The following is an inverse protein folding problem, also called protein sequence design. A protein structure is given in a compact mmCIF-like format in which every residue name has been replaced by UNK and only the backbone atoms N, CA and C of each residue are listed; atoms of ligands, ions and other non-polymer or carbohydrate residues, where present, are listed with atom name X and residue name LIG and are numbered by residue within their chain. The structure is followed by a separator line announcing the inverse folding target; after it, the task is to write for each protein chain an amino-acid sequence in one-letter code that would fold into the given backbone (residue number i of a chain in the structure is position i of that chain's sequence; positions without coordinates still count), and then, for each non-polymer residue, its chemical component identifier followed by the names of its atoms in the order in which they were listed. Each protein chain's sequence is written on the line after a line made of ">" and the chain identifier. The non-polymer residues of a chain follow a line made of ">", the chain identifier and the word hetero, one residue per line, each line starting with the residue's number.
data_IF_426806206181
#
_entry.id   IF_426806206181
#
_cell.length_a   1.000
_cell.length_b   1.000
_cell.length_c   1.000
_cell.angle_alpha   90.00
_cell.angle_beta   90.00
_cell.angle_gamma   90.00
#
_symmetry.space_group_name_H-M   'P 1'
#
loop_
_entity.id
_entity.type
_entity.pdbx_description
1 polymer ?
#
# COMPACT_ATOMS: atom_id res chain seq x y z
N UNK A 1 23.96 -1.53 -33.63
CA UNK A 1 24.84 -1.35 -32.18
C UNK A 1 24.29 -2.32 -31.71
N UNK A 2 24.62 -3.06 -31.27
CA UNK A 2 24.33 -4.01 -30.00
C UNK A 2 25.57 -3.88 -29.25
N UNK A 3 25.60 -3.02 -28.02
CA UNK A 3 25.66 -3.33 -27.20
C UNK A 3 26.23 -4.91 -26.81
N UNK A 4 27.15 -5.42 -26.97
CA UNK A 4 26.96 -7.25 -26.61
C UNK A 4 28.05 -7.27 -25.34
N UNK A 5 27.03 -7.50 -24.31
CA UNK A 5 27.76 -8.08 -22.97
C UNK A 5 27.97 -9.34 -23.19
N UNK A 6 29.10 -9.84 -22.40
CA UNK A 6 29.53 -11.37 -22.70
C UNK A 6 28.46 -12.20 -21.75
N UNK A 7 29.10 -13.41 -22.57
CA UNK A 7 27.96 -14.50 -22.01
C UNK A 7 27.81 -14.54 -20.79
N UNK A 8 26.81 -14.82 -20.14
CA UNK A 8 27.47 -15.54 -18.62
C UNK A 8 27.78 -16.95 -18.52
N UNK A 9 28.05 -17.49 -17.28
CA UNK A 9 29.12 -18.71 -17.32
C UNK A 9 28.45 -20.14 -18.03
N UNK A 10 27.14 -20.24 -18.24
CA UNK A 10 26.51 -20.87 -19.03
C UNK A 10 26.42 -20.56 -20.68
N UNK A 11 26.97 -19.56 -20.71
CA UNK A 11 27.36 -18.97 -22.65
C UNK A 11 25.74 -18.27 -23.17
N UNK A 12 24.65 -18.37 -22.30
CA UNK A 12 23.83 -17.35 -22.80
C UNK A 12 23.92 -15.77 -22.61
N UNK A 13 23.63 -15.21 -23.37
CA UNK A 13 23.56 -13.94 -23.93
C UNK A 13 22.67 -13.09 -23.81
N UNK A 14 22.74 -12.31 -22.37
CA UNK A 14 21.48 -11.39 -22.26
C UNK A 14 20.73 -10.51 -23.27
N UNK A 15 19.61 -10.10 -23.47
CA UNK A 15 19.57 -9.24 -24.06
C UNK A 15 18.37 -8.15 -23.52
N UNK A 16 18.39 -7.03 -23.55
CA UNK A 16 17.65 -5.89 -23.05
C UNK A 16 16.63 -5.66 -23.64
N UNK A 17 15.40 -6.26 -23.63
CA UNK A 17 13.76 -6.62 -24.16
C UNK A 17 13.74 -4.56 -23.94
N UNK A 18 12.85 -4.15 -24.61
CA UNK A 18 12.15 -2.97 -24.59
C UNK A 18 11.54 -3.05 -23.29
N UNK A 19 10.59 -4.09 -22.65
CA UNK A 19 9.65 -4.30 -21.38
C UNK A 19 10.67 -3.90 -20.28
N UNK A 20 11.68 -4.65 -20.60
CA UNK A 20 12.91 -4.43 -19.33
C UNK A 20 13.29 -3.54 -19.20
N UNK A 21 13.83 -2.54 -20.19
CA UNK A 21 14.02 -0.95 -19.88
C UNK A 21 12.98 -0.23 -20.02
N UNK A 22 11.87 -0.19 -20.03
CA UNK A 22 10.41 0.48 -19.40
C UNK A 22 10.18 -0.20 -18.12
N UNK A 23 9.81 -1.69 -17.75
CA UNK A 23 10.32 -1.83 -15.73
C UNK A 23 11.65 -1.26 -15.28
N UNK A 24 12.54 -1.14 -15.46
CA UNK A 24 13.86 -0.54 -14.72
C UNK A 24 13.62 0.93 -14.89
N UNK A 25 13.11 1.39 -15.80
CA UNK A 25 12.97 3.06 -16.01
C UNK A 25 11.38 3.29 -15.02
N UNK A 26 10.10 2.67 -15.14
CA UNK A 26 9.57 3.03 -14.10
C UNK A 26 9.39 2.85 -12.78
N UNK A 27 10.19 1.76 -12.57
CA UNK A 27 10.67 1.34 -10.79
C UNK A 27 12.30 2.69 -10.03
N UNK A 28 12.92 3.31 -11.65
CA UNK A 28 14.08 4.07 -11.04
C UNK A 28 13.45 5.48 -10.87
N UNK A 29 12.29 5.60 -11.80
CA UNK A 29 11.47 6.98 -11.71
C UNK A 29 10.55 7.00 -10.38
N UNK A 30 9.77 6.09 -9.98
CA UNK A 30 9.36 5.89 -8.98
C UNK A 30 10.33 5.80 -7.58
N UNK A 31 11.02 5.65 -7.79
CA UNK A 31 11.94 5.57 -6.64
C UNK A 31 12.55 7.02 -6.15
N UNK A 32 12.92 7.38 -7.24
CA UNK A 32 13.10 8.98 -7.42
C UNK A 32 12.51 10.21 -6.75
N UNK A 33 11.09 9.97 -7.25
CA UNK A 33 9.76 10.99 -7.54
C UNK A 33 9.19 10.42 -6.32
N UNK A 34 8.81 9.45 -5.84
CA UNK A 34 7.79 8.71 -4.87
C UNK A 34 6.70 9.11 -5.42
N UNK A 35 5.33 8.98 -4.84
CA UNK A 35 4.02 9.33 -4.75
C UNK A 35 3.57 10.68 -5.60
N UNK A 36 4.49 11.36 -5.60
CA UNK A 36 4.19 12.79 -6.54
C UNK A 36 4.49 12.48 -7.88
N UNK A 37 5.60 11.11 -8.25
CA UNK A 37 5.90 11.04 -9.43
C UNK A 37 4.44 10.07 -10.40
N UNK A 38 3.16 9.25 -9.85
CA UNK A 38 2.79 8.15 -10.14
C UNK A 38 2.18 8.80 -11.71
N UNK A 39 1.56 10.23 -11.82
CA UNK A 39 0.85 10.67 -12.59
C UNK A 39 1.57 10.97 -14.13
N UNK A 40 2.51 11.50 -13.69
CA UNK A 40 3.82 11.65 -14.76
C UNK A 40 4.20 9.83 -15.29
N UNK A 41 4.48 8.44 -14.09
CA UNK A 41 5.13 7.82 -14.58
C UNK A 41 3.70 6.72 -15.49
N UNK A 42 2.85 7.09 -14.91
CA UNK A 42 1.41 6.67 -15.53
C UNK A 42 1.16 6.81 -17.32
N UNK A 43 1.58 8.20 -17.31
CA UNK A 43 1.80 8.94 -18.51
C UNK A 43 2.52 8.54 -19.76
N UNK A 44 4.03 8.29 -19.15
CA UNK A 44 5.33 7.87 -19.58
C UNK A 44 4.97 6.04 -20.09
N UNK A 45 4.41 5.49 -18.82
CA UNK A 45 4.08 3.99 -19.18
C UNK A 45 2.25 3.60 -20.04
N UNK A 46 2.30 4.35 -20.85
CA UNK A 46 0.59 4.56 -21.51
C UNK A 46 -0.12 3.62 -20.46
N UNK A 47 -0.45 3.94 -19.51
CA UNK A 47 -1.71 2.78 -18.78
C UNK A 47 -2.40 4.13 -18.49
N UNK A 48 -3.56 3.35 -18.87
CA UNK A 48 -4.93 4.50 -19.24
C UNK A 48 -5.36 4.13 -17.99
N UNK A 49 -4.91 3.58 -17.13
CA UNK A 49 -5.32 3.60 -15.40
C UNK A 49 -4.28 3.52 -14.24
N UNK A 50 -4.32 4.84 -13.51
CA UNK A 50 -3.01 4.80 -12.80
C UNK A 50 -3.05 3.07 -11.49
N UNK A 51 -3.98 3.00 -11.45
CA UNK A 51 -3.99 1.58 -10.26
C UNK A 51 -3.35 0.36 -11.27
N UNK A 52 -3.18 0.61 -12.55
CA UNK A 52 -2.38 -0.43 -13.61
C UNK A 52 -0.88 -0.32 -12.87
N UNK A 53 -0.39 1.06 -13.07
CA UNK A 53 1.23 1.51 -12.56
C UNK A 53 1.49 1.08 -11.18
N UNK A 54 -0.02 1.29 -10.08
CA UNK A 54 0.31 0.37 -8.93
C UNK A 54 0.80 -0.28 -8.85
N UNK A 55 -0.27 -1.31 -9.36
CA UNK A 55 -0.08 -2.77 -8.75
C UNK A 55 1.04 -3.10 -9.94
N UNK A 56 1.99 -2.17 -11.16
CA UNK A 56 3.08 -2.78 -11.37
C UNK A 56 4.25 -2.66 -10.48
N UNK A 57 4.25 -1.24 -9.58
CA UNK A 57 5.31 -1.07 -8.78
C UNK A 57 5.20 -2.10 -7.39
N UNK A 58 4.04 -2.66 -7.10
CA UNK A 58 4.16 -3.42 -6.12
C UNK A 58 4.50 -4.83 -6.04
N UNK A 59 3.95 -5.38 -7.04
CA UNK A 59 5.06 -6.43 -8.22
C UNK A 59 6.43 -6.21 -8.65
N UNK A 60 7.13 -5.18 -8.64
CA UNK A 60 8.15 -5.07 -8.91
C UNK A 60 9.09 -4.21 -8.23
N UNK A 61 9.01 -3.37 -7.11
CA UNK A 61 9.43 -3.09 -6.23
C UNK A 61 10.22 -3.97 -5.38
N UNK A 62 10.98 -3.94 -4.66
CA UNK A 62 11.21 -4.34 -3.27
C UNK A 62 10.44 -4.84 -1.97
N UNK A 63 9.76 -5.08 -1.64
CA UNK A 63 8.76 -5.32 -0.47
C UNK A 63 9.10 -4.62 0.39
N UNK A 64 10.60 -4.84 1.29
CA UNK A 64 10.40 -3.60 2.34
C UNK A 64 11.11 -2.35 2.48
N UNK A 65 11.19 -2.42 0.88
CA UNK A 65 11.68 -0.65 0.56
C UNK A 65 10.16 0.12 0.50
N UNK A 66 9.43 -0.81 -0.52
CA UNK A 66 7.93 -0.17 -0.82
C UNK A 66 7.20 -0.17 0.35
N UNK A 67 7.43 -0.40 1.53
CA UNK A 67 6.84 -0.48 2.74
C UNK A 67 7.33 0.89 3.37
N UNK A 68 8.77 0.90 3.27
CA UNK A 68 9.24 2.12 4.10
C UNK A 68 8.70 3.15 3.05
N UNK A 69 8.27 2.96 2.20
CA UNK A 69 7.87 4.56 1.26
C UNK A 69 6.91 4.60 1.49
N UNK A 70 5.67 3.67 1.83
CA UNK A 70 4.22 3.51 2.16
C UNK A 70 3.85 4.68 3.63
N UNK A 71 4.92 4.05 4.64
CA UNK A 71 5.09 4.47 5.95
C UNK A 71 5.78 5.93 5.96
N UNK A 72 6.59 6.57 5.14
CA UNK A 72 7.09 7.56 5.23
C UNK A 72 6.31 8.51 4.72
N UNK A 73 5.40 8.13 3.21
CA UNK A 73 4.29 8.70 3.12
C UNK A 73 3.24 8.87 3.54
N UNK A 74 2.52 8.04 4.67
CA UNK A 74 1.63 8.27 5.39
C UNK A 74 1.75 8.76 6.68
N UNK A 75 3.11 8.96 7.34
CA UNK A 75 3.34 9.81 8.19
C UNK A 75 3.32 11.06 7.84
N UNK A 76 4.25 11.68 6.43
CA UNK A 76 4.11 12.99 6.03
C UNK A 76 2.74 13.62 6.02
N UNK A 77 1.64 12.69 5.55
CA UNK A 77 0.29 12.92 5.46
C UNK A 77 -0.51 13.10 6.71
N UNK A 78 -0.09 12.80 7.47
CA UNK A 78 -0.58 12.46 9.03
C UNK A 78 -0.18 14.21 9.17
N UNK A 79 0.81 14.37 9.39
CA UNK A 79 1.64 15.20 9.74
C UNK A 79 0.90 16.64 8.77
N UNK A 80 0.85 16.70 7.55
CA UNK A 80 0.18 17.30 6.91
C UNK A 80 -1.62 17.82 7.36
N UNK A 81 -1.69 16.54 7.90
CA UNK A 81 -3.68 16.76 8.30
C UNK A 81 -3.68 17.36 9.62
N UNK A 82 -2.94 17.26 10.54
CA UNK A 82 -2.93 17.78 12.03
C UNK A 82 -2.35 19.20 11.48
N UNK A 83 -1.44 19.70 10.57
CA UNK A 83 -1.26 21.17 10.45
C UNK A 83 -2.33 21.92 9.81
N UNK A 84 -3.04 21.30 9.21
CA UNK A 84 -4.06 21.84 7.69
C UNK A 84 -3.57 22.02 6.58
N UNK A 85 -2.63 21.05 6.37
CA UNK A 85 -1.92 21.35 5.11
C UNK A 85 -2.62 21.17 3.47
N UNK A 86 -2.95 19.44 3.61
CA UNK A 86 -3.40 18.55 2.95
C UNK A 86 -4.75 18.67 2.93
N UNK A 87 -6.29 19.51 3.35
CA UNK A 87 -7.43 19.58 4.02
C UNK A 87 -7.98 18.48 3.67
N UNK A 88 -7.31 17.34 4.07
CA UNK A 88 -8.28 15.84 3.95
C UNK A 88 -7.63 14.90 2.60
N UNK A 89 -7.05 15.43 2.14
CA UNK A 89 -5.87 14.32 1.20
C UNK A 89 -4.87 13.97 2.08
N UNK A 90 -4.54 12.54 1.70
CA UNK A 90 -5.36 11.28 0.90
C UNK A 90 -6.91 11.21 1.88
N UNK A 91 -7.34 10.61 0.37
CA UNK A 91 -8.96 9.77 1.20
C UNK A 91 -8.48 9.00 2.39
N UNK A 92 -9.51 8.95 3.54
CA UNK A 92 -9.58 8.31 4.98
C UNK A 92 -8.29 8.65 5.97
N UNK A 93 -7.70 9.60 5.59
CA UNK A 93 -6.54 10.09 6.61
C UNK A 93 -6.93 10.47 7.78
N UNK A 94 -8.41 10.65 8.17
CA UNK A 94 -8.89 11.03 9.28
C UNK A 94 -8.86 9.83 9.79
N UNK A 95 -9.29 8.76 9.48
CA UNK A 95 -9.34 7.27 10.23
C UNK A 95 -8.01 6.80 10.23
N UNK A 96 -6.99 6.80 9.51
CA UNK A 96 -5.80 6.88 10.00
C UNK A 96 -5.26 7.33 10.96
N UNK A 97 -5.71 8.56 10.81
CA UNK A 97 -5.17 9.68 12.35
C UNK A 97 -5.79 9.15 13.35
N UNK A 98 -6.90 8.72 13.27
CA UNK A 98 -7.90 8.26 14.61
C UNK A 98 -7.12 7.33 14.93
N UNK A 99 -6.45 5.92 13.93
CA UNK A 99 -6.24 5.12 14.51
C UNK A 99 -5.14 4.96 14.97
N UNK A 100 -3.82 5.50 14.50
CA UNK A 100 -2.49 6.26 15.12
C UNK A 100 -2.43 6.88 16.68
N UNK A 101 -3.72 7.79 17.00
CA UNK A 101 -3.88 8.80 18.24
C UNK A 101 -4.35 7.46 19.14
N UNK A 102 -4.95 6.47 18.95
CA UNK A 102 -5.86 5.49 19.73
C UNK A 102 -4.68 4.46 20.36
N UNK A 103 -3.77 4.01 19.03
CA UNK A 103 -2.86 3.20 19.38
C UNK A 103 -1.97 4.03 20.48
N UNK A 104 -1.54 5.14 19.99
CA UNK A 104 -0.66 5.50 21.05
C UNK A 104 -1.13 5.80 21.96
N UNK A 105 -2.10 5.86 22.30
CA UNK A 105 -3.15 7.15 23.83
C UNK A 105 -2.91 8.39 23.47
N UNK A 106 -2.37 9.34 22.40
CA UNK A 106 -2.66 10.35 22.60
C UNK A 106 -3.76 11.08 21.80
N UNK A 107 -3.72 13.02 22.26
CA UNK A 107 -4.82 13.42 20.85
C UNK A 107 -3.93 14.32 19.80
N UNK A 108 -2.81 13.86 19.73
CA UNK A 108 -1.98 14.45 18.60
C UNK A 108 -1.13 13.91 18.32
N UNK A 109 -0.76 13.86 17.05
CA UNK A 109 0.56 13.09 16.18
C UNK A 109 1.82 13.70 17.01
N UNK A 110 1.62 15.26 16.91
CA UNK A 110 2.95 15.47 17.40
C UNK A 110 3.71 15.23 18.73
N UNK A 111 2.90 14.67 19.64
CA UNK A 111 3.49 14.10 20.70
C UNK A 111 3.98 12.51 20.70
N UNK A 112 4.35 12.03 19.74
CA UNK A 112 4.78 10.88 19.23
C UNK A 112 6.14 11.48 18.50
N UNK A 113 7.13 10.27 19.36
CA UNK A 113 8.33 10.38 17.84
C UNK A 113 8.33 9.74 16.81
N UNK A 114 9.01 10.43 15.68
CA UNK A 114 9.05 9.89 14.52
C UNK A 114 9.45 9.01 14.19
N UNK A 115 10.02 8.29 14.54
CA UNK A 115 10.73 6.76 14.45
C UNK A 115 9.86 6.49 14.87
N UNK A 116 9.34 5.92 16.04
CA UNK A 116 8.08 5.39 16.33
C UNK A 116 6.72 5.25 16.16
N UNK A 117 6.15 6.57 15.34
CA UNK A 117 5.50 6.47 14.09
C UNK A 117 5.50 5.83 12.89
N UNK A 118 6.82 5.74 12.51
CA UNK A 118 7.19 5.56 10.75
C UNK A 118 7.05 3.95 11.11
N UNK A 119 8.08 3.27 12.13
CA UNK A 119 8.03 2.09 12.61
C UNK A 119 6.70 1.39 12.71
N UNK A 120 5.61 2.03 13.71
CA UNK A 120 4.82 0.88 13.75
C UNK A 120 3.63 1.41 12.35
N UNK A 121 3.96 2.32 11.52
CA UNK A 121 2.98 2.84 10.12
C UNK A 121 3.86 1.49 9.52
N UNK A 122 5.02 1.32 9.11
CA UNK A 122 5.99 0.45 8.72
C UNK A 122 5.38 -0.95 8.99
N UNK A 123 5.39 -1.41 9.78
CA UNK A 123 4.42 -2.31 10.72
C UNK A 123 3.16 -3.02 9.53
N UNK A 124 2.30 -1.89 10.23
CA UNK A 124 0.80 -2.10 9.71
C UNK A 124 1.06 -2.05 8.13
N UNK A 125 2.05 -1.19 7.17
CA UNK A 125 1.82 -1.60 5.82
C UNK A 125 2.16 -3.11 5.65
N UNK A 126 3.24 -3.50 6.24
CA UNK A 126 3.74 -4.72 6.03
C UNK A 126 2.86 -6.25 6.33
N UNK A 127 2.04 -6.15 7.59
CA UNK A 127 1.11 -6.85 7.86
C UNK A 127 -0.23 -6.70 7.07
N UNK A 128 -0.48 -5.56 6.20
CA UNK A 128 -1.50 -5.32 5.82
C UNK A 128 -2.91 -5.12 6.54
N UNK A 129 -2.49 -4.56 7.47
CA UNK A 129 -3.16 -3.72 8.15
C UNK A 129 -3.89 -2.08 7.91
N UNK A 130 -3.25 -1.61 6.84
CA UNK A 130 -3.27 -0.79 5.90
C UNK A 130 -2.94 -0.69 4.63
N UNK A 131 -3.44 -0.54 3.75
CA UNK A 131 -2.99 -0.29 2.30
C UNK A 131 -3.58 0.86 1.78
N UNK A 132 -2.48 1.09 0.31
CA UNK A 132 -2.32 2.81 0.04
C UNK A 132 -2.92 1.86 -1.33
N UNK A 133 -4.22 2.33 -1.81
CA UNK A 133 -4.64 2.55 -3.13
C UNK A 133 -4.54 3.77 -3.92
N UNK A 134 -4.14 3.88 -5.36
CA UNK A 134 -4.35 4.72 -6.15
C UNK A 134 -5.59 4.77 -7.31
N UNK A 135 -5.63 6.13 -7.02
CA UNK A 135 -7.00 5.97 -8.42
C UNK A 135 -6.74 7.71 -8.90
N UNK A 136 -7.75 7.84 -9.89
CA UNK A 136 -7.67 9.11 -10.54
C UNK A 136 -9.20 9.65 -10.09
N UNK A 137 -9.10 10.98 -9.88
CA UNK A 137 -10.38 12.26 -9.73
C UNK A 137 -10.26 12.75 -10.73
N UNK A 138 -11.38 12.78 -11.19
CA UNK A 138 -12.03 14.25 -12.10
C UNK A 138 -12.61 15.06 -11.41
N UNK A 139 -12.25 16.17 -11.71
CA UNK A 139 -12.18 17.60 -11.10
C UNK A 139 -13.71 18.00 -12.13
N UNK A 140 -14.35 19.14 -11.54
CA UNK A 140 -15.56 19.45 -12.04
C UNK A 140 -14.92 20.14 -13.19
N UNK A 141 -13.94 20.85 -13.43
CA UNK A 141 -13.41 21.70 -14.64
C UNK A 141 -12.86 20.52 -16.09
N UNK A 142 -12.83 19.57 -15.70
CA UNK A 142 -12.51 18.65 -16.62
C UNK A 142 -10.59 17.79 -16.07
N UNK A 143 -10.19 18.58 -15.15
CA UNK A 143 -8.81 17.93 -15.18
C UNK A 143 -8.89 16.38 -14.29
N UNK A 144 -8.06 16.16 -14.94
CA UNK A 144 -7.37 14.41 -14.13
C UNK A 144 -6.56 14.52 -13.07
N UNK A 145 -6.59 13.96 -12.29
CA UNK A 145 -5.68 14.14 -10.76
C UNK A 145 -5.39 12.62 -10.40
N UNK A 146 -4.39 12.11 -10.06
CA UNK A 146 -4.07 11.30 -9.05
C UNK A 146 -4.36 11.46 -7.87
N UNK A 147 -5.31 10.67 -7.30
CA UNK A 147 -5.71 10.36 -5.39
C UNK A 147 -4.78 9.45 -4.93
N UNK A 148 -4.80 9.34 -3.66
CA UNK A 148 -4.27 8.08 -2.80
C UNK A 148 -5.33 8.37 -1.50
N UNK A 149 -5.57 7.07 -1.60
CA UNK A 149 -6.72 6.79 -0.09
C UNK A 149 -5.82 5.52 0.87
N UNK A 150 -6.13 5.96 1.92
CA UNK A 150 -5.64 4.77 2.99
C UNK A 150 -6.70 3.37 3.34
N UNK A 151 -6.36 2.31 3.04
CA UNK A 151 -8.05 1.61 3.11
C UNK A 151 -7.36 1.09 4.51
N UNK A 152 -8.23 0.60 5.78
CA UNK A 152 -7.76 -0.39 6.34
C UNK A 152 -8.60 -2.05 5.81
N UNK A 153 -7.93 -2.83 6.22
CA UNK A 153 -8.22 -4.34 5.84
C UNK A 153 -9.36 -4.50 7.05
N UNK A 154 -10.30 -4.22 7.29
CA UNK A 154 -11.24 -4.79 8.39
C UNK A 154 -10.67 -6.89 8.39
N UNK A 155 -10.49 -6.51 9.87
CA UNK A 155 -10.17 -8.67 9.83
C UNK A 155 -11.35 -8.54 9.89
N UNK A 156 -11.16 -9.76 8.57
CA UNK A 156 -12.77 -10.20 8.05
C UNK A 156 -13.47 -10.68 9.33
N UNK A 157 -14.60 -10.19 9.86
CA UNK A 157 -16.02 -10.66 10.74
C UNK A 157 -16.16 -12.22 11.36
N UNK A 158 -15.82 -12.79 9.77
CA UNK A 158 -16.31 -14.56 9.55
C UNK A 158 -15.19 -15.54 10.24
N UNK A 159 -13.87 -14.95 10.92
CA UNK A 159 -13.02 -15.91 11.95
C UNK A 159 -14.56 -16.78 12.93
N UNK A 160 -15.17 -15.14 13.71
CA UNK A 160 -15.83 -15.08 14.49
C UNK A 160 -16.96 -16.09 14.53
N UNK A 161 -17.56 -16.19 12.91
CA UNK A 161 -18.54 -17.14 12.83
C UNK A 161 -18.41 -18.08 12.81
N UNK A 162 -17.02 -18.94 12.37
CA UNK A 162 -16.65 -20.73 12.55
C UNK A 162 -16.35 -21.16 13.89
N UNK A 163 -16.22 -20.15 15.03
CA UNK A 163 -15.90 -20.92 16.01
C UNK A 163 -17.15 -21.31 16.91
N UNK A 164 -18.29 -20.00 16.72
CA UNK A 164 -19.53 -20.63 17.68
C UNK A 164 -20.53 -21.53 16.80
N UNK A 165 -20.05 -21.87 15.79
CA UNK A 165 -20.97 -23.38 15.25
C UNK A 165 -20.56 -24.34 15.69
N UNK A 166 -18.77 -24.44 16.06
CA UNK A 166 -19.16 -25.77 16.77
C UNK A 166 -18.74 -26.44 18.24
N UNK A 167 -19.29 -25.67 19.03
CA UNK A 167 -19.71 -26.07 20.59
C UNK A 167 -20.73 -26.78 20.33
N UNK A 168 -22.35 -26.04 18.95
CA UNK A 168 -23.09 -26.76 19.31
C UNK A 168 -23.41 -28.29 19.24
N UNK A 169 -22.98 -28.82 18.25
CA UNK A 169 -22.57 -30.18 18.16
C UNK A 169 -22.51 -31.51 18.31
N UNK A 170 -21.79 -30.84 19.31
CA UNK A 170 -20.99 -32.19 20.27
C UNK A 170 -21.97 -32.28 21.78
N UNK A 171 -22.56 -31.28 21.80
CA UNK A 171 -24.21 -31.47 22.93
C UNK A 171 -25.11 -32.39 22.46
N UNK A 172 -25.21 -32.54 21.40
CA UNK A 172 -26.93 -33.76 20.97
C UNK A 172 -26.39 -34.60 20.80
N UNK A 173 -24.89 -35.35 20.63
CA UNK A 173 -24.81 -36.81 20.10
C UNK A 173 -24.47 -37.41 21.59
N UNK A 174 -24.68 -36.72 22.60
CA UNK A 174 -24.51 -38.11 24.26
C UNK A 174 -25.90 -38.19 25.21
N UNK A 175 -26.90 -37.60 23.91
CA UNK A 175 -28.10 -38.62 24.90
C UNK A 175 -29.50 -39.33 23.99
N UNK A 176 -28.76 -40.11 22.72
CA UNK A 176 -29.47 -40.87 22.85
C UNK A 176 -28.69 -42.29 22.37
N UNK A 177 -27.71 -42.36 24.07
CA UNK A 177 -27.13 -43.76 24.07
C UNK A 177 -27.51 -44.27 25.50
N UNK A 178 -29.27 -43.66 26.02
CA UNK A 178 -29.32 -44.91 27.38
C UNK A 178 -31.08 -44.15 26.83
N UNK A 179 -31.88 -45.61 26.10
CA UNK A 179 -32.72 -46.28 25.96
C UNK A 179 -32.46 -47.67 25.80
#
# INVERSE_FOLDING_TARGET
>A
NYVGLPPDELGRRWYVHHHELRKSFLITFFWCFKFASLEAASWMADHSEIKQLWVYIEANFPGEELTALEAEYAANQLWDFETNRNRGEPDNIQDLHRAVCRHFGVSEISLIDESELTDWLKLAFDTHLYEIDVYRIKSRNGSIRSAVAFKIREESKNAKKGAKGKIGRDKARSKSDQR
#
